data_IF_917568054840
#
_entry.id   IF_917568054840
#
_cell.length_a   1.000
_cell.length_b   1.000
_cell.length_c   1.000
_cell.angle_alpha   90.00
_cell.angle_beta   90.00
_cell.angle_gamma   90.00
#
_symmetry.space_group_name_H-M   'P 1'
#
loop_
_entity.id
_entity.type
_entity.pdbx_description
1 polymer ?
#
# COMPACT_ATOMS: atom_id res chain seq x y z
N UNK A 1 -20.11 -13.09 -12.71
CA UNK A 1 -20.41 -11.94 -11.64
C UNK A 1 -20.32 -11.07 -12.25
N UNK A 2 -20.89 -9.83 -12.18
CA UNK A 2 -21.01 -8.23 -12.62
C UNK A 2 -19.78 -7.61 -12.36
N UNK A 3 -18.84 -7.37 -13.51
CA UNK A 3 -17.53 -6.39 -13.39
C UNK A 3 -17.59 -5.97 -12.70
N UNK A 4 -18.69 -4.79 -12.10
CA UNK A 4 -18.75 -3.77 -11.11
C UNK A 4 -18.10 -4.49 -9.61
N UNK A 5 -18.96 -5.52 -9.82
CA UNK A 5 -18.51 -6.54 -7.95
C UNK A 5 -17.56 -6.65 -7.81
N UNK A 6 -16.91 -7.26 -8.87
CA UNK A 6 -15.84 -7.77 -8.73
C UNK A 6 -14.45 -6.61 -8.54
N UNK A 7 -14.44 -5.50 -9.26
CA UNK A 7 -14.11 -4.16 -9.32
C UNK A 7 -14.43 -3.59 -7.64
N UNK A 8 -15.35 -3.47 -7.29
CA UNK A 8 -15.37 -2.97 -5.75
C UNK A 8 -15.19 -3.65 -4.57
N UNK A 9 -14.60 -5.56 -4.81
CA UNK A 9 -13.86 -6.24 -4.03
C UNK A 9 -12.82 -5.97 -4.09
N UNK A 10 -12.07 -5.82 -5.42
CA UNK A 10 -10.77 -5.84 -5.93
C UNK A 10 -10.08 -4.53 -4.84
N UNK A 11 -10.91 -3.32 -5.40
CA UNK A 11 -10.50 -2.28 -4.72
C UNK A 11 -10.61 -2.06 -3.16
N UNK A 12 -11.85 -2.73 -2.61
CA UNK A 12 -11.71 -2.83 -1.08
C UNK A 12 -10.28 -3.58 -0.88
N UNK A 13 -10.03 -4.79 -1.14
CA UNK A 13 -9.01 -5.32 -0.92
C UNK A 13 -7.41 -4.74 -0.75
N UNK A 14 -7.28 -3.92 -2.03
CA UNK A 14 -6.42 -2.91 -2.51
C UNK A 14 -6.27 -1.82 -1.30
N UNK A 15 -7.35 -1.34 -0.86
CA UNK A 15 -7.17 -0.56 0.38
C UNK A 15 -7.00 -0.66 1.42
N UNK A 16 -7.25 -2.00 1.91
CA UNK A 16 -7.21 -2.51 3.26
C UNK A 16 -6.16 -2.79 3.11
N UNK A 17 -5.33 -3.20 2.21
CA UNK A 17 -3.40 -3.79 2.14
C UNK A 17 -2.70 -2.60 2.01
N UNK A 18 -3.42 -1.88 1.56
CA UNK A 18 -2.68 -0.34 1.73
C UNK A 18 -2.51 0.31 3.14
N UNK A 19 -3.82 0.10 3.88
CA UNK A 19 -3.88 0.95 5.02
C UNK A 19 -2.91 -0.28 6.01
N UNK A 20 -3.09 -1.61 6.18
CA UNK A 20 -2.50 -2.44 6.67
C UNK A 20 -0.80 -2.14 6.68
N UNK A 21 -0.24 -1.72 5.61
CA UNK A 21 1.43 -2.03 5.31
C UNK A 21 1.98 -0.86 6.30
N UNK A 22 1.28 0.39 6.87
CA UNK A 22 1.70 1.50 7.31
C UNK A 22 2.18 1.18 8.93
N UNK A 23 1.41 0.14 9.23
CA UNK A 23 1.66 -0.49 10.73
C UNK A 23 2.97 -1.37 10.61
N UNK A 24 3.95 -1.80 9.61
CA UNK A 24 4.78 -2.26 9.86
C UNK A 24 5.94 -0.93 10.24
N UNK A 25 5.72 0.05 9.71
CA UNK A 25 6.58 1.38 10.46
C UNK A 25 6.23 1.00 11.95
N UNK A 26 7.19 0.75 13.14
CA UNK A 26 7.31 0.53 14.35
C UNK A 26 7.33 2.23 14.95
N UNK A 27 6.86 2.41 15.71
CA UNK A 27 7.85 3.60 16.20
C UNK A 27 8.94 3.12 17.36
N UNK A 28 9.59 3.76 17.35
CA UNK A 28 11.09 3.60 18.00
C UNK A 28 10.50 3.55 19.43
N UNK A 29 11.67 3.13 20.09
CA UNK A 29 11.12 3.34 21.51
C UNK A 29 12.10 4.52 22.43
N UNK A 30 13.58 4.59 22.31
CA UNK A 30 14.04 6.04 22.70
C UNK A 30 13.56 6.97 21.59
N UNK A 31 14.55 8.30 22.27
CA UNK A 31 14.15 9.65 21.67
C UNK A 31 15.08 10.36 20.63
N UNK A 32 15.84 9.48 20.29
CA UNK A 32 17.02 9.94 19.15
C UNK A 32 17.04 10.03 18.39
N UNK A 33 17.30 10.89 17.64
CA UNK A 33 17.47 10.60 15.68
C UNK A 33 18.28 9.67 15.24
N UNK A 34 18.62 8.85 15.67
CA UNK A 34 19.33 7.88 15.30
C UNK A 34 18.49 6.96 15.20
N UNK A 35 17.58 6.58 15.73
CA UNK A 35 16.65 5.83 16.13
C UNK A 35 15.89 5.85 14.57
N UNK A 36 15.03 7.19 14.49
CA UNK A 36 14.43 7.17 13.31
C UNK A 36 15.29 6.97 12.23
N UNK A 37 16.91 7.05 12.40
CA UNK A 37 17.51 6.63 10.97
C UNK A 37 17.66 5.21 10.84
N UNK A 38 17.22 4.41 12.06
CA UNK A 38 17.30 3.14 11.95
C UNK A 38 15.83 2.64 10.93
N UNK A 39 14.94 3.19 11.17
CA UNK A 39 13.70 3.24 10.06
C UNK A 39 13.94 3.62 8.22
N UNK A 40 14.68 4.02 8.35
CA UNK A 40 14.73 4.40 7.13
C UNK A 40 14.89 3.13 6.07
N UNK A 41 15.31 1.76 6.00
CA UNK A 41 15.16 0.86 5.15
C UNK A 41 13.69 0.40 5.02
N UNK A 42 12.81 0.04 6.14
CA UNK A 42 11.77 0.01 6.39
C UNK A 42 11.08 0.96 5.78
N UNK A 43 10.86 2.29 6.01
CA UNK A 43 10.37 3.18 5.40
C UNK A 43 9.99 3.47 3.33
N UNK A 44 11.55 3.21 3.45
CA UNK A 44 11.66 2.90 1.47
C UNK A 44 11.21 1.69 1.47
N UNK A 45 11.13 0.44 1.76
CA UNK A 45 10.34 -0.44 1.39
C UNK A 45 8.85 0.17 1.78
N UNK A 46 7.95 0.42 2.44
CA UNK A 46 6.81 1.01 2.45
C UNK A 46 6.40 1.67 1.32
N UNK A 47 7.38 2.96 1.13
CA UNK A 47 7.14 3.87 -0.10
C UNK A 47 7.00 3.05 -1.26
N UNK A 48 7.92 2.39 -1.66
CA UNK A 48 8.15 1.41 -2.95
C UNK A 48 6.88 0.16 -2.77
N UNK A 49 6.69 -0.15 -1.78
CA UNK A 49 5.34 -1.49 -1.60
C UNK A 49 4.06 -0.22 -2.36
N UNK A 50 3.80 0.99 -1.73
CA UNK A 50 2.68 1.70 -2.33
C UNK A 50 2.90 1.84 -3.22
N UNK A 51 3.63 2.46 -3.85
CA UNK A 51 4.00 3.20 -5.28
C UNK A 51 3.84 1.84 -6.34
N UNK A 52 4.07 0.66 -5.88
CA UNK A 52 3.81 -0.24 -6.62
C UNK A 52 2.51 -0.88 -6.48
N UNK A 53 1.55 -0.86 -5.17
CA UNK A 53 0.18 -0.98 -5.32
C UNK A 53 -0.46 -0.21 -5.98
N UNK A 54 0.30 1.28 -5.85
CA UNK A 54 -1.01 2.12 -6.28
C UNK A 54 -1.03 1.88 -8.15
N UNK A 55 0.20 1.75 -8.72
CA UNK A 55 0.31 1.77 -10.20
C UNK A 55 -0.66 0.32 -11.05
N UNK A 56 -0.53 -0.96 -9.68
CA UNK A 56 -1.23 -1.80 -9.69
C UNK A 56 -2.62 -1.83 -10.16
N UNK A 57 -3.05 -0.86 -8.84
CA UNK A 57 -4.58 -0.68 -8.60
C UNK A 57 -5.06 0.49 -9.76
N UNK A 58 -3.67 1.68 -10.61
CA UNK A 58 -5.09 2.22 -11.34
C UNK A 58 -4.48 0.88 -12.76
N UNK A 59 -3.54 0.20 -13.01
CA UNK A 59 -3.38 -1.15 -14.51
C UNK A 59 -4.90 -1.50 -14.24
N UNK A 60 -5.39 -2.10 -12.94
CA UNK A 60 -6.05 -2.65 -12.52
C UNK A 60 -7.86 -2.15 -12.71
N UNK A 61 -8.16 -1.10 -12.28
CA UNK A 61 -9.11 -0.01 -12.51
C UNK A 61 -9.08 -0.25 -14.60
N UNK A 62 -8.31 0.35 -15.03
CA UNK A 62 -8.08 0.92 -16.00
C UNK A 62 -8.59 -0.33 -17.33
N UNK A 63 -8.22 -1.43 -16.98
CA UNK A 63 -8.23 -3.38 -17.58
C UNK A 63 -9.80 -3.87 -17.51
N UNK A 64 -10.46 -2.98 -16.32
CA UNK A 64 -11.88 -3.16 -15.75
C UNK A 64 -12.89 -2.43 -16.67
N UNK A 65 -12.62 -1.04 -16.73
CA UNK A 65 -13.27 -0.30 -17.91
C UNK A 65 -12.92 -0.10 -19.15
N UNK A 66 -12.17 -1.01 -19.47
CA UNK A 66 -11.75 -1.36 -21.05
C UNK A 66 -11.98 -2.75 -21.84
N UNK A 67 -12.47 -3.51 -20.73
CA UNK A 67 -12.78 -4.40 -21.10
C UNK A 67 -14.26 -4.74 -20.93
#
# INVERSE_FOLDING_TARGET
MNKNRLEAFSDGVLAIIITIMVLEIKVPHGTDWAELKALTPVFLSYVLSFLYLGIYWGNHHHLLHTV
#
